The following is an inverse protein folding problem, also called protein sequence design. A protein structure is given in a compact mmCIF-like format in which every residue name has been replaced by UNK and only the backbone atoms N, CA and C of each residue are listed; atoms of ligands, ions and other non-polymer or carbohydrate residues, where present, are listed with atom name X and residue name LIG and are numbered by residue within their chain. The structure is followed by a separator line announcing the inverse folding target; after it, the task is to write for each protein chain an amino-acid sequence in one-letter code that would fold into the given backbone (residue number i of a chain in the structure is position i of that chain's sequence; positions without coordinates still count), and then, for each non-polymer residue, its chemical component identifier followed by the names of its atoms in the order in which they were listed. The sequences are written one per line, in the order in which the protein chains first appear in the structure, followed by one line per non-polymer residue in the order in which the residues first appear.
data_IF_409567359898
#
_entry.id   IF_409567359898
#
_cell.length_a   1.000
_cell.length_b   1.000
_cell.length_c   1.000
_cell.angle_alpha   90.00
_cell.angle_beta   90.00
_cell.angle_gamma   90.00
#
_symmetry.space_group_name_H-M   'P 1'
#
loop_
_entity.id
_entity.type
_entity.pdbx_description
1 polymer ?
#
# COMPACT_ATOMS: atom_id res chain seq x y z
N UNK A 1 0.04 34.42 -45.29
CA UNK A 1 -0.55 34.27 -44.11
C UNK A 1 -0.68 32.78 -43.29
N UNK A 2 0.43 32.37 -42.53
CA UNK A 2 1.29 31.87 -41.45
C UNK A 2 0.00 31.02 -40.89
N UNK A 3 0.15 28.96 -41.16
CA UNK A 3 -1.17 28.71 -40.41
C UNK A 3 -0.79 27.88 -38.88
N UNK A 4 -1.38 28.83 -37.97
CA UNK A 4 -0.95 28.62 -36.33
C UNK A 4 -1.29 27.25 -36.14
N UNK A 5 -0.43 26.40 -36.22
CA UNK A 5 -0.73 25.12 -35.10
C UNK A 5 -1.20 24.73 -34.03
N UNK A 6 -2.45 24.68 -33.38
CA UNK A 6 -2.70 24.62 -32.12
C UNK A 6 -2.41 23.17 -31.28
N UNK A 7 -1.60 23.05 -30.71
CA UNK A 7 -1.46 21.78 -29.84
C UNK A 7 -2.14 21.56 -29.02
N UNK A 8 -3.32 20.43 -29.13
CA UNK A 8 -4.31 20.29 -28.35
C UNK A 8 -3.59 19.53 -26.98
N UNK A 9 -3.63 20.09 -25.70
CA UNK A 9 -2.93 18.83 -24.81
C UNK A 9 -4.42 18.51 -24.35
N UNK A 10 -4.35 16.74 -24.68
CA UNK A 10 -5.24 16.12 -23.85
C UNK A 10 -5.00 15.69 -22.65
N UNK A 11 -5.19 16.66 -21.81
CA UNK A 11 -5.11 16.50 -20.46
C UNK A 11 -6.06 15.31 -19.95
N UNK A 12 -5.28 14.14 -19.61
CA UNK A 12 -6.13 12.74 -19.54
C UNK A 12 -6.24 13.24 -17.87
N UNK A 13 -7.61 13.51 -17.29
CA UNK A 13 -7.60 13.03 -16.00
C UNK A 13 -7.31 11.71 -15.79
N UNK A 14 -6.15 11.93 -14.72
CA UNK A 14 -5.79 10.42 -14.05
C UNK A 14 -7.23 10.24 -13.21
N UNK A 15 -7.76 9.14 -13.82
CA UNK A 15 -8.71 8.49 -13.31
C UNK A 15 -7.92 7.92 -11.76
N UNK A 16 -7.89 8.72 -10.73
CA UNK A 16 -7.34 8.46 -9.53
C UNK A 16 -8.66 7.00 -9.51
N UNK A 17 -8.71 6.15 -9.77
CA UNK A 17 -9.41 4.61 -9.47
C UNK A 17 -8.96 4.38 -8.21
N UNK A 18 -9.62 4.21 -7.31
CA UNK A 18 -9.62 3.37 -5.94
C UNK A 18 -9.06 2.22 -6.21
N UNK A 19 -7.54 2.37 -5.19
CA UNK A 19 -6.79 1.07 -5.64
C UNK A 19 -6.88 0.12 -4.19
N UNK A 20 -7.19 -0.68 -4.73
CA UNK A 20 -7.25 -1.71 -3.13
C UNK A 20 -5.96 -2.37 -2.91
N UNK A 21 -5.72 -3.14 -1.84
CA UNK A 21 -4.82 -3.68 -1.50
C UNK A 21 -4.16 -4.70 -2.48
N UNK A 22 -5.54 -5.37 -3.14
CA UNK A 22 -5.15 -6.47 -4.01
C UNK A 22 -4.44 -5.68 -5.48
N UNK A 23 -5.15 -4.43 -6.04
CA UNK A 23 -4.32 -3.70 -6.95
C UNK A 23 -2.59 -3.38 -6.40
N UNK A 24 -2.26 -3.18 -5.28
CA UNK A 24 -1.25 -3.09 -4.86
C UNK A 24 -0.15 -4.09 -5.03
N UNK A 25 -0.85 -5.55 -4.84
CA UNK A 25 -0.15 -6.78 -4.73
C UNK A 25 -0.23 -7.39 -6.35
N UNK A 26 -0.90 -7.15 -7.16
CA UNK A 26 -0.89 -7.33 -8.44
C UNK A 26 0.14 -6.45 -9.28
N UNK A 27 0.44 -5.05 -8.89
CA UNK A 27 1.52 -4.61 -9.53
C UNK A 27 2.73 -4.80 -8.76
N UNK A 28 2.83 -5.57 -7.83
CA UNK A 28 4.22 -5.88 -6.89
C UNK A 28 4.38 -7.81 -6.84
N UNK A 29 4.52 -8.35 -7.99
CA UNK A 29 4.13 -9.83 -7.95
C UNK A 29 5.83 -10.21 -7.29
N UNK A 30 6.84 -9.97 -6.95
CA UNK A 30 7.80 -10.30 -6.07
C UNK A 30 7.58 -10.15 -4.42
N UNK A 31 6.88 -9.29 -4.43
CA UNK A 31 6.24 -8.96 -2.91
C UNK A 31 4.86 -10.17 -2.27
N UNK A 32 3.74 -10.05 -3.33
CA UNK A 32 3.19 -10.99 -2.96
C UNK A 32 3.35 -12.61 -3.07
N UNK A 33 4.58 -12.64 -3.51
CA UNK A 33 5.03 -14.18 -3.98
C UNK A 33 5.77 -14.68 -2.69
N UNK A 34 6.10 -13.67 -1.92
CA UNK A 34 6.16 -14.47 -0.75
C UNK A 34 5.43 -14.26 0.14
N UNK A 35 4.55 -15.09 0.92
CA UNK A 35 3.61 -15.12 1.99
C UNK A 35 4.12 -14.65 3.53
N UNK A 36 5.53 -14.53 3.92
CA UNK A 36 5.61 -13.72 5.25
C UNK A 36 5.59 -12.11 4.44
N UNK A 37 6.37 -12.28 3.60
CA UNK A 37 6.07 -10.98 2.97
C UNK A 37 5.02 -10.02 2.84
N UNK A 38 3.84 -10.77 1.93
CA UNK A 38 2.17 -10.41 1.71
C UNK A 38 1.79 -10.61 3.48
N UNK A 39 2.22 -11.19 4.12
CA UNK A 39 1.22 -10.84 5.05
C UNK A 39 1.29 -9.66 5.98
N UNK A 40 3.27 -9.44 6.18
CA UNK A 40 3.56 -8.56 6.99
C UNK A 40 2.78 -6.78 6.50
N UNK A 41 3.11 -7.07 5.21
CA UNK A 41 2.26 -5.73 4.30
C UNK A 41 1.07 -5.52 4.45
N UNK A 42 -0.10 -6.65 4.38
CA UNK A 42 -1.23 -6.80 4.88
C UNK A 42 -1.86 -5.87 6.40
N UNK A 43 -1.18 -6.82 7.42
CA UNK A 43 -1.14 -6.22 8.58
C UNK A 43 -0.88 -5.01 8.71
N UNK A 44 0.08 -4.64 8.14
CA UNK A 44 0.31 -2.89 8.41
C UNK A 44 -0.70 -2.23 7.51
N UNK A 45 -1.49 -2.48 6.42
CA UNK A 45 -2.56 -1.36 5.65
C UNK A 45 -3.71 -1.67 6.47
N UNK A 46 -4.03 -2.97 7.66
CA UNK A 46 -4.91 -3.28 8.02
C UNK A 46 -5.18 -2.82 9.66
N UNK A 47 -3.92 -2.56 10.25
CA UNK A 47 -3.60 -1.99 11.15
C UNK A 47 -4.12 -0.02 10.86
N UNK A 48 -3.72 0.47 10.10
CA UNK A 48 -4.23 1.78 9.16
C UNK A 48 -5.11 1.92 8.72
N UNK A 49 -5.84 0.71 7.81
CA UNK A 49 -7.34 0.85 7.94
C UNK A 49 -8.37 0.82 9.03
N UNK A 50 -7.87 0.04 10.47
CA UNK A 50 -8.24 0.01 11.55
C UNK A 50 -8.19 1.52 12.04
N UNK A 51 -7.19 2.46 12.46
CA UNK A 51 -7.15 3.81 12.96
C UNK A 51 -7.45 4.40 12.02
N UNK A 52 -8.03 4.30 10.88
CA UNK A 52 -8.75 5.70 10.12
C UNK A 52 -10.14 5.13 10.41
N UNK A 53 -10.55 3.66 10.50
CA UNK A 53 -11.99 3.52 10.76
C UNK A 53 -12.20 4.07 12.40
N UNK A 54 -11.18 4.27 13.10
CA UNK A 54 -11.52 4.72 14.39
C UNK A 54 -11.64 6.34 14.42
N UNK A 55 -10.49 6.99 13.88
CA UNK A 55 -10.89 8.59 13.71
C UNK A 55 -11.89 9.02 13.26
N UNK A 56 -12.82 8.51 12.10
CA UNK A 56 -13.97 8.83 11.37
C UNK A 56 -14.94 8.81 12.24
N UNK A 57 -15.69 8.04 13.14
CA UNK A 57 -16.69 7.73 13.99
C UNK A 57 -17.37 7.14 13.23
N UNK A 58 -17.25 6.33 12.43
CA UNK A 58 -17.81 5.62 11.46
C UNK A 58 -18.71 4.20 12.09
N UNK A 59 -18.33 4.24 13.36
CA UNK A 59 -18.15 3.06 14.30
C UNK A 59 -19.12 2.08 14.42
N UNK A 60 -20.18 1.86 13.98
CA UNK A 60 -21.58 0.80 13.78
C UNK A 60 -21.10 -0.04 13.54
N UNK A 61 -20.05 -0.48 12.36
CA UNK A 61 -19.52 -1.84 11.65
C UNK A 61 -18.18 -1.52 11.21
N UNK A 62 -16.72 -1.98 12.02
CA UNK A 62 -15.75 -1.45 12.11
C UNK A 62 -15.05 -2.42 11.27
N UNK A 63 -15.76 -4.13 10.86
CA UNK A 63 -14.91 -4.96 10.14
C UNK A 63 -15.60 -4.60 9.19
N UNK A 64 -16.56 -4.00 8.70
CA UNK A 64 -17.12 -3.64 7.04
C UNK A 64 -16.33 -2.54 6.76
N UNK A 65 -16.55 -1.38 7.65
CA UNK A 65 -15.65 -0.06 7.05
C UNK A 65 -14.20 -0.43 6.93
N UNK A 66 -13.03 -1.57 7.93
CA UNK A 66 -11.95 -1.55 7.43
C UNK A 66 -12.00 -2.67 5.96
N UNK A 67 -12.61 -3.13 5.96
CA UNK A 67 -12.80 -4.24 4.14
C UNK A 67 -13.05 -2.73 3.19
N UNK A 68 -13.82 -1.97 3.76
CA UNK A 68 -14.40 -0.93 2.66
C UNK A 68 -13.08 -0.16 2.17
N UNK A 69 -13.07 0.46 2.83
CA UNK A 69 -11.04 1.34 3.12
C UNK A 69 -9.78 0.10 2.34
N UNK A 70 -9.73 -1.18 3.24
CA UNK A 70 -8.90 -1.70 2.20
C UNK A 70 -8.79 -2.41 0.79
N UNK A 71 -10.02 -1.80 0.32
CA UNK A 71 -10.70 -1.83 -1.03
C UNK A 71 -10.79 -0.59 -1.55
N UNK A 72 -10.73 0.15 -1.02
CA UNK A 72 -10.94 2.01 -1.71
C UNK A 72 -9.27 2.32 -2.18
N UNK A 73 -8.79 2.54 -0.47
CA UNK A 73 -7.39 3.00 -0.15
C UNK A 73 -6.61 1.92 -0.09
N UNK A 74 -6.53 0.39 0.41
CA UNK A 74 -5.71 -0.24 0.31
C UNK A 74 -4.06 -0.04 -0.50
N UNK A 75 -3.70 0.65 -1.82
CA UNK A 75 -2.69 0.68 -2.57
C UNK A 75 -1.92 1.70 -1.58
N UNK A 76 -3.06 2.59 -0.65
CA UNK A 76 -2.04 4.03 -0.33
C UNK A 76 -1.65 3.23 1.21
N UNK A 77 -2.23 2.45 1.99
CA UNK A 77 -1.88 1.43 2.81
C UNK A 77 -1.12 0.91 2.94
N UNK A 78 -0.85 0.42 1.88
CA UNK A 78 0.32 -0.91 1.85
C UNK A 78 1.65 0.23 1.01
N UNK A 79 1.65 1.07 0.31
CA UNK A 79 2.64 2.34 0.26
C UNK A 79 3.22 2.87 1.68
N UNK A 80 2.04 3.21 2.59
CA UNK A 80 2.40 3.46 4.13
C UNK A 80 3.26 2.19 5.12
N UNK A 81 2.57 0.89 4.83
CA UNK A 81 2.91 -0.17 5.42
C UNK A 81 4.37 -0.74 5.25
N UNK A 82 5.07 -0.57 3.44
CA UNK A 82 6.05 -0.68 3.25
C UNK A 82 7.12 0.14 3.57
N UNK A 83 7.10 1.54 4.32
CA UNK A 83 7.91 2.51 4.73
C UNK A 83 8.08 2.02 5.98
N UNK A 84 6.74 1.63 6.87
CA UNK A 84 7.09 0.53 8.45
C UNK A 84 8.13 -0.62 8.23
N UNK A 85 8.19 -1.22 7.54
CA UNK A 85 8.63 -2.32 6.87
C UNK A 85 9.89 -1.90 6.33
N UNK A 86 10.02 -1.09 5.73
CA UNK A 86 11.91 -0.96 5.68
C UNK A 86 12.41 -0.01 7.22
N UNK A 87 11.49 0.44 7.78
CA UNK A 87 12.47 0.76 8.97
C UNK A 87 12.48 -0.78 10.16
N UNK A 88 11.29 -1.48 10.61
CA UNK A 88 11.56 -2.44 10.79
C UNK A 88 12.72 -3.19 10.62
N UNK A 89 12.70 -3.53 9.46
CA UNK A 89 14.32 -4.12 8.58
C UNK A 89 15.94 -4.00 8.99
N UNK A 90 15.18 -2.42 9.42
CA UNK A 90 16.91 -1.86 10.18
C UNK A 90 17.12 -2.07 11.15
N UNK A 91 16.39 -2.87 12.38
CA UNK A 91 16.25 -3.47 13.28
C UNK A 91 16.10 -4.56 13.99
N UNK A 92 16.94 -5.45 14.49
CA UNK A 92 16.87 -6.91 14.43
C UNK A 92 15.75 -6.87 15.30
N UNK A 93 15.78 -7.14 16.68
CA UNK A 93 14.32 -6.45 17.69
C UNK A 93 13.14 -6.70 16.66
N UNK A 94 13.24 -5.39 15.79
CA UNK A 94 11.36 -5.23 15.65
C UNK A 94 11.27 -5.85 14.17
N UNK A 95 12.78 -7.11 13.92
CA UNK A 95 12.21 -7.87 12.59
C UNK A 95 11.87 -8.90 13.32
N UNK A 96 12.37 -9.61 15.03
CA UNK A 96 12.09 -10.36 15.70
C UNK A 96 10.32 -10.36 15.80
N UNK A 97 9.82 -9.04 16.34
CA UNK A 97 8.32 -9.06 16.49
C UNK A 97 7.34 -9.22 15.59
N UNK A 98 7.85 -8.71 14.50
CA UNK A 98 6.99 -8.64 13.33
C UNK A 98 7.45 -10.30 12.74
N UNK A 99 8.05 -11.55 12.99
CA UNK A 99 8.29 -12.45 12.41
C UNK A 99 9.29 -12.31 10.92
N UNK A 100 10.00 -11.44 10.62
CA UNK A 100 10.51 -10.85 9.49
C UNK A 100 12.18 -11.75 10.07
N UNK A 101 12.55 -11.80 8.44
CA UNK A 101 14.05 -12.34 8.49
C UNK A 101 14.66 -11.28 7.72
N UNK A 102 16.38 -12.08 7.73
CA UNK A 102 16.81 -11.12 6.38
C UNK A 102 16.16 -11.68 5.26
N UNK A 103 15.95 -12.76 4.76
CA UNK A 103 15.38 -13.13 3.82
C UNK A 103 14.10 -12.32 3.40
N UNK A 104 13.49 -11.93 4.14
CA UNK A 104 12.45 -11.11 3.78
C UNK A 104 12.67 -9.71 3.57
N UNK A 105 13.71 -9.36 4.42
CA UNK A 105 13.89 -7.61 3.96
C UNK A 105 14.65 -7.61 3.22
N UNK A 106 15.27 -8.64 2.52
CA UNK A 106 15.97 -8.54 1.45
C UNK A 106 14.81 -8.19 0.12
N UNK A 107 13.68 -8.26 0.23
CA UNK A 107 12.52 -8.12 -0.79
C UNK A 107 12.01 -6.70 -0.42
N UNK A 108 11.67 -6.73 0.97
CA UNK A 108 11.36 -5.09 1.47
C UNK A 108 12.05 -3.87 0.99
N UNK A 109 13.58 -4.18 1.27
CA UNK A 109 14.38 -2.94 1.21
C UNK A 109 14.80 -2.94 -0.74
N UNK A 110 14.38 -4.05 -1.30
CA UNK A 110 14.50 -3.75 -2.86
C UNK A 110 13.62 -3.57 -3.67
N UNK A 111 12.09 -3.22 -2.90
CA UNK A 111 10.86 -2.88 -3.20
C UNK A 111 11.40 -1.32 -3.49
N UNK A 112 10.72 -0.58 -4.63
CA UNK A 112 11.00 1.29 -4.98
C UNK A 112 9.59 1.58 -5.34
N UNK A 113 9.23 2.41 -4.04
CA UNK A 113 7.45 3.05 -4.94
C UNK A 113 7.73 3.71 -5.79
N UNK A 114 6.70 3.23 -6.93
CA UNK A 114 6.54 4.10 -8.06
C UNK A 114 5.91 5.06 -7.68
#
# INVERSE_FOLDING_TARGET
MKPTRILLFILFPALSSAAGLDSFFSDNPDLSGNIFVKEAIYEQAQAIAVERSWREETNEDLPNDVRKRLSSDGYEYALLGMRTLKSICKDSELMDVNNLTNKECVLIDNYKEK
#
